data_IF_573741421938
#
_entry.id   IF_573741421938
#
_cell.length_a   1.000
_cell.length_b   1.000
_cell.length_c   1.000
_cell.angle_alpha   90.00
_cell.angle_beta   90.00
_cell.angle_gamma   90.00
#
_symmetry.space_group_name_H-M   'P 1'
#
loop_
_entity.id
_entity.type
_entity.pdbx_description
1 polymer ?
#
# COMPACT_ATOMS: atom_id res chain seq x y z
N UNK A 1 -23.38 2.51 10.38
CA UNK A 1 -21.47 2.68 9.48
C UNK A 1 -21.02 3.83 9.31
N UNK A 2 -20.01 3.84 9.81
CA UNK A 2 -19.09 4.60 9.85
C UNK A 2 -17.88 4.78 8.62
N UNK A 3 -18.15 5.89 8.41
CA UNK A 3 -17.20 6.42 7.35
C UNK A 3 -15.63 6.53 7.82
N UNK A 4 -14.78 6.02 6.92
CA UNK A 4 -13.27 6.19 7.04
C UNK A 4 -12.89 7.20 5.67
N UNK A 5 -11.54 8.31 6.13
CA UNK A 5 -11.61 9.34 5.25
C UNK A 5 -9.97 8.96 5.23
N UNK A 6 -9.78 8.26 3.71
CA UNK A 6 -8.54 8.35 2.50
C UNK A 6 -8.08 8.42 2.09
N UNK A 7 -7.10 8.42 1.33
CA UNK A 7 -6.01 9.21 0.52
C UNK A 7 -6.19 10.83 0.53
N UNK A 8 -5.71 10.93 1.46
CA UNK A 8 -5.83 12.90 1.48
C UNK A 8 -4.62 12.83 1.60
N UNK A 9 -4.87 14.24 0.31
CA UNK A 9 -3.49 14.60 -0.15
C UNK A 9 -2.86 15.63 1.27
N UNK A 10 -1.31 16.43 0.80
CA UNK A 10 -1.00 16.42 2.29
C UNK A 10 -1.47 17.99 1.83
N UNK A 11 -1.87 18.63 0.83
CA UNK A 11 -2.47 19.99 1.01
C UNK A 11 -3.60 20.01 -0.23
N UNK A 12 -4.85 20.65 0.28
CA UNK A 12 -5.84 20.74 -0.26
C UNK A 12 -5.91 21.81 -1.73
N UNK A 13 -5.12 21.27 -3.17
CA UNK A 13 -4.45 21.95 -4.09
C UNK A 13 -5.95 22.56 -4.79
N UNK A 14 -6.58 21.18 -5.39
CA UNK A 14 -7.79 21.10 -6.29
C UNK A 14 -9.18 20.60 -5.28
N UNK A 15 -9.43 21.22 -4.35
CA UNK A 15 -10.67 21.59 -3.83
C UNK A 15 -11.86 21.86 -4.57
N UNK A 16 -11.85 22.37 -5.52
CA UNK A 16 -13.11 22.71 -6.31
C UNK A 16 -13.50 21.36 -7.09
N UNK A 17 -12.44 20.01 -7.14
CA UNK A 17 -12.64 19.44 -8.06
C UNK A 17 -12.78 18.16 -7.24
N UNK A 18 -13.11 18.17 -6.11
CA UNK A 18 -13.42 16.59 -4.88
C UNK A 18 -12.42 15.90 -4.80
N UNK A 19 -11.30 15.94 -5.62
CA UNK A 19 -10.23 14.95 -5.16
C UNK A 19 -8.91 14.98 -4.03
N UNK A 20 -9.44 15.90 -3.40
CA UNK A 20 -8.57 15.76 -1.96
C UNK A 20 -9.00 14.74 -1.22
N UNK A 21 -9.73 13.71 -0.55
CA UNK A 21 -9.38 12.61 0.15
C UNK A 21 -11.25 12.04 -0.18
N UNK A 22 -11.04 10.75 0.21
CA UNK A 22 -12.16 9.87 -0.47
C UNK A 22 -12.69 8.89 0.66
N UNK A 23 -14.40 9.07 0.84
CA UNK A 23 -14.79 8.17 2.24
C UNK A 23 -15.35 6.88 1.39
N UNK A 24 -14.67 6.67 2.56
CA UNK A 24 -14.76 4.98 2.11
C UNK A 24 -15.99 4.32 3.23
N UNK A 25 -17.12 3.86 3.02
CA UNK A 25 -17.85 3.08 4.00
C UNK A 25 -17.31 1.89 4.10
N UNK A 26 -17.23 1.91 5.94
CA UNK A 26 -16.88 0.75 6.64
C UNK A 26 -17.17 0.62 7.45
N UNK A 27 -17.64 -0.59 8.32
CA UNK A 27 -17.83 -0.99 9.78
C UNK A 27 -17.42 -1.32 10.36
N UNK A 28 -16.34 -0.76 11.15
CA UNK A 28 -15.66 -0.56 12.02
C UNK A 28 -16.04 -2.14 13.38
N UNK A 29 -17.33 -1.75 14.02
CA UNK A 29 -17.92 -2.38 14.96
C UNK A 29 -18.09 -4.21 13.86
N UNK A 30 -17.94 -4.10 13.23
CA UNK A 30 -18.42 -5.51 12.72
C UNK A 30 -17.40 -6.29 11.78
N UNK A 31 -16.16 -5.55 11.86
CA UNK A 31 -14.55 -5.67 11.34
C UNK A 31 -13.59 -6.98 12.25
N UNK A 32 -13.25 -7.80 11.63
CA UNK A 32 -12.25 -8.96 11.80
C UNK A 32 -11.37 -8.90 11.86
N UNK A 33 -10.45 -8.64 12.95
CA UNK A 33 -9.07 -8.85 13.16
C UNK A 33 -8.31 -9.41 12.76
N UNK A 34 -8.09 -9.47 11.80
CA UNK A 34 -6.72 -10.85 11.54
C UNK A 34 -5.63 -11.20 12.44
N UNK A 35 -5.11 -12.05 12.39
CA UNK A 35 -3.60 -11.83 13.25
C UNK A 35 -2.38 -10.82 12.79
N UNK A 36 -2.14 -10.33 13.49
CA UNK A 36 -0.43 -9.22 13.07
C UNK A 36 0.24 -10.25 12.86
N UNK A 37 1.06 -9.73 11.81
CA UNK A 37 2.06 -10.30 11.21
C UNK A 37 3.76 -9.56 11.65
N UNK A 38 4.82 -9.98 11.61
CA UNK A 38 5.61 -9.51 12.06
C UNK A 38 7.00 -10.13 11.16
N UNK A 39 7.21 -9.23 9.99
CA UNK A 39 8.90 -9.77 9.07
C UNK A 39 9.80 -9.22 9.88
N UNK A 40 11.10 -9.53 10.34
CA UNK A 40 12.38 -9.05 10.40
C UNK A 40 13.39 -9.77 9.51
N UNK A 41 14.15 -8.76 8.63
CA UNK A 41 15.04 -9.32 7.80
C UNK A 41 16.19 -9.73 8.53
N UNK A 42 16.52 -11.13 7.90
CA UNK A 42 17.87 -11.87 9.11
C UNK A 42 18.32 -12.61 8.27
N UNK A 43 17.67 -14.27 8.74
CA UNK A 43 17.89 -15.20 8.20
C UNK A 43 17.15 -15.72 6.83
N UNK A 44 16.14 -14.93 6.25
CA UNK A 44 15.41 -15.26 5.06
C UNK A 44 15.34 -14.03 4.26
N UNK A 45 15.77 -14.20 3.12
CA UNK A 45 15.83 -12.82 1.84
C UNK A 45 14.09 -12.97 1.52
N UNK A 46 13.09 -13.64 1.28
CA UNK A 46 12.13 -13.90 0.76
C UNK A 46 11.18 -14.20 1.79
N UNK A 47 10.26 -13.40 2.35
CA UNK A 47 8.94 -14.12 2.59
C UNK A 47 7.92 -14.00 1.84
N UNK A 48 6.66 -14.67 1.79
CA UNK A 48 5.73 -14.65 1.26
C UNK A 48 4.37 -15.14 2.31
N UNK A 49 3.10 -14.11 1.47
CA UNK A 49 2.25 -13.80 2.42
C UNK A 49 1.06 -14.00 1.15
N UNK A 50 -0.35 -14.93 1.52
CA UNK A 50 -1.45 -15.27 1.16
C UNK A 50 -2.25 -14.40 2.15
N UNK A 51 -3.00 -13.11 1.57
CA UNK A 51 -3.96 -12.18 2.58
C UNK A 51 -5.62 -12.43 1.77
N UNK A 52 -5.88 -13.23 2.76
CA UNK A 52 -7.36 -13.28 2.95
C UNK A 52 -8.41 -13.07 3.58
N UNK A 53 -9.69 -12.38 3.41
CA UNK A 53 -10.10 -11.72 4.04
C UNK A 53 -11.35 -12.73 5.13
N UNK A 54 -11.66 -12.43 6.04
CA UNK A 54 -12.88 -13.24 7.18
C UNK A 54 -13.36 -12.83 7.19
N UNK A 55 -14.77 -13.22 6.57
CA UNK A 55 -16.50 -12.05 7.17
C UNK A 55 -16.90 -11.45 5.90
N UNK A 56 -17.60 -10.22 6.31
CA UNK A 56 -17.79 -9.16 5.52
C UNK A 56 -16.91 -8.16 5.41
N UNK A 57 -16.41 -7.50 6.73
CA UNK A 57 -14.99 -6.65 6.89
C UNK A 57 -13.84 -7.78 7.69
N UNK A 58 -12.84 -7.28 6.91
CA UNK A 58 -11.70 -7.83 8.05
C UNK A 58 -10.46 -6.74 7.89
N UNK A 59 -9.72 -6.77 8.60
CA UNK A 59 -8.57 -5.68 8.93
C UNK A 59 -7.13 -6.64 9.23
N UNK A 60 -6.31 -6.40 8.40
CA UNK A 60 -4.55 -7.26 8.62
C UNK A 60 -3.51 -6.24 8.90
N UNK A 61 -2.67 -6.29 10.00
CA UNK A 61 -1.60 -5.79 10.11
C UNK A 61 -0.90 -6.07 9.78
N UNK A 62 0.65 -5.62 9.29
CA UNK A 62 2.16 -6.42 9.01
C UNK A 62 2.88 -5.55 8.99
N UNK A 63 3.97 -5.76 9.72
CA UNK A 63 5.48 -4.90 9.96
C UNK A 63 6.44 -5.61 9.72
N UNK A 64 6.77 -4.36 8.38
CA UNK A 64 8.31 -5.50 8.03
C UNK A 64 9.58 -4.48 8.29
N UNK A 65 10.30 -5.31 9.14
CA UNK A 65 11.26 -4.20 9.73
C UNK A 65 13.09 -4.97 9.41
N UNK A 66 13.77 -4.00 8.59
CA UNK A 66 14.98 -4.38 7.84
C UNK A 66 16.41 -4.16 8.36
N UNK A 67 16.47 -4.57 9.82
CA UNK A 67 18.02 -4.02 10.17
C UNK A 67 19.16 -3.23 9.54
N UNK A 68 19.73 -2.69 10.32
CA UNK A 68 20.89 -2.06 9.46
C UNK A 68 21.47 -3.16 8.49
N UNK A 69 22.08 -2.84 7.27
CA UNK A 69 22.86 -3.41 6.02
C UNK A 69 21.86 -4.86 5.91
N UNK A 70 20.64 -4.69 6.62
CA UNK A 70 19.95 -5.84 6.07
C UNK A 70 19.01 -5.91 4.56
N UNK A 71 18.39 -6.98 4.39
CA UNK A 71 17.70 -6.77 2.87
C UNK A 71 16.68 -8.06 3.05
N UNK A 72 15.61 -7.57 2.52
CA UNK A 72 14.26 -8.47 2.65
C UNK A 72 13.29 -8.27 1.20
N UNK A 73 13.06 -9.45 0.78
CA UNK A 73 12.08 -9.31 -0.16
C UNK A 73 10.46 -9.65 0.13
N UNK A 74 9.71 -9.06 0.07
CA UNK A 74 8.02 -9.70 0.53
C UNK A 74 7.27 -9.54 -0.25
N UNK A 75 6.59 -10.31 -0.49
CA UNK A 75 5.53 -10.72 -1.59
C UNK A 75 4.00 -11.15 -0.91
N UNK A 76 3.13 -9.74 -0.95
CA UNK A 76 1.71 -10.50 -0.82
C UNK A 76 0.78 -10.44 -1.68
N UNK A 77 0.13 -11.66 -1.58
CA UNK A 77 -0.63 -12.03 -2.65
C UNK A 77 -2.01 -11.29 -2.12
N UNK A 78 -3.24 -11.08 -2.58
CA UNK A 78 -4.43 -10.37 -1.80
C UNK A 78 -5.44 -11.50 -2.18
N UNK A 79 -6.19 -11.93 -1.98
CA UNK A 79 -7.19 -12.72 -2.14
C UNK A 79 -8.89 -12.68 -1.67
N UNK A 80 -9.23 -11.81 -1.99
CA UNK A 80 -10.66 -11.50 -1.15
C UNK A 80 -11.83 -11.14 -2.14
N UNK A 81 -13.01 -12.03 -1.09
CA UNK A 81 -14.26 -11.37 -2.11
C UNK A 81 -15.20 -11.04 -1.30
N UNK A 82 -14.55 -10.34 -0.11
CA UNK A 82 -15.35 -9.30 0.66
C UNK A 82 -14.40 -7.86 0.70
N UNK A 83 -14.58 -7.17 1.82
CA UNK A 83 -13.82 -5.91 2.09
C UNK A 83 -12.83 -6.37 3.07
N UNK A 84 -11.92 -5.95 2.22
CA UNK A 84 -10.50 -6.41 3.44
C UNK A 84 -9.29 -4.93 3.47
N UNK A 85 -9.43 -4.47 4.19
CA UNK A 85 -8.19 -3.60 5.02
C UNK A 85 -6.84 -4.34 5.24
N UNK A 86 -5.64 -3.62 4.72
CA UNK A 86 -4.31 -4.32 5.30
C UNK A 86 -3.52 -2.63 5.37
N UNK A 87 -2.73 -2.70 6.87
CA UNK A 87 -1.77 -1.89 6.61
C UNK A 87 -0.49 -2.52 7.04
N UNK A 88 0.18 -1.94 5.92
CA UNK A 88 1.82 -2.23 6.25
C UNK A 88 2.16 -1.07 6.60
N UNK A 89 3.32 -1.46 7.69
CA UNK A 89 4.08 -0.54 8.17
C UNK A 89 5.80 -1.01 7.65
N UNK A 90 6.62 -0.08 7.37
CA UNK A 90 8.12 -0.10 6.67
C UNK A 90 9.02 0.33 7.85
N UNK A 91 9.80 -0.20 8.47
CA UNK A 91 10.71 0.73 9.21
C UNK A 91 12.56 -0.04 8.08
N UNK A 92 12.90 1.06 7.97
CA UNK A 92 13.99 0.21 6.88
C UNK A 92 15.44 1.19 7.19
N UNK A 93 16.20 0.72 8.25
CA UNK A 93 17.33 1.39 9.41
C UNK A 93 18.76 1.01 7.98
N UNK A 94 19.45 1.84 8.22
CA UNK A 94 20.47 2.73 7.56
C UNK A 94 21.38 1.32 7.20
N UNK A 95 21.31 1.36 5.56
CA UNK A 95 22.16 0.76 4.67
C UNK A 95 20.90 -0.07 4.06
N UNK A 96 20.01 -0.70 4.84
CA UNK A 96 18.80 -1.53 4.66
C UNK A 96 18.27 -1.37 3.41
N UNK A 97 17.49 -2.94 3.05
CA UNK A 97 16.96 -3.04 1.71
C UNK A 97 15.38 -3.42 2.02
N UNK A 98 14.12 -2.65 1.56
CA UNK A 98 12.94 -3.54 1.56
C UNK A 98 12.68 -3.72 0.32
N UNK A 99 11.86 -4.98 -0.33
CA UNK A 99 11.20 -4.64 -1.95
C UNK A 99 9.64 -5.61 -1.14
N UNK A 100 8.44 -4.80 -1.36
CA UNK A 100 7.64 -4.90 -1.36
C UNK A 100 6.98 -5.38 -2.62
N UNK A 101 6.39 -6.62 -3.00
CA UNK A 101 5.32 -6.82 -3.93
C UNK A 101 4.04 -7.38 -3.56
N UNK A 102 3.51 -6.19 -3.83
CA UNK A 102 1.89 -6.72 -3.93
C UNK A 102 0.86 -7.07 -5.24
N UNK A 103 0.56 -8.21 -5.13
CA UNK A 103 -0.26 -8.83 -5.96
C UNK A 103 -2.00 -8.49 -5.52
N UNK A 104 -2.80 -7.43 -6.33
CA UNK A 104 -4.01 -7.60 -5.67
C UNK A 104 -4.87 -8.36 -6.99
N UNK A 105 -5.57 -9.50 -6.58
CA UNK A 105 -6.65 -9.96 -7.69
C UNK A 105 -8.14 -10.40 -6.94
N UNK A 106 -8.84 -9.20 -6.68
CA UNK A 106 -9.79 -8.87 -6.12
C UNK A 106 -10.90 -9.74 -7.27
N UNK A 107 -12.00 -10.13 -6.01
CA UNK A 107 -13.42 -10.46 -6.91
C UNK A 107 -14.06 -9.49 -6.98
N UNK A 108 -15.05 -9.78 -8.16
CA UNK A 108 -16.45 -8.71 -8.15
C UNK A 108 -17.06 -8.33 -7.03
N UNK A 109 -17.42 -7.28 -6.93
CA UNK A 109 -17.96 -6.53 -5.72
C UNK A 109 -17.31 -6.32 -4.26
N UNK A 110 -16.20 -6.89 -4.53
CA UNK A 110 -15.15 -6.74 -3.18
C UNK A 110 -14.02 -5.63 -3.28
N UNK A 111 -13.42 -5.17 -1.79
CA UNK A 111 -13.11 -3.95 -1.41
C UNK A 111 -11.95 -4.32 -1.26
N UNK A 112 -11.01 -3.99 -1.32
CA UNK A 112 -9.37 -3.69 -0.37
C UNK A 112 -9.18 -2.39 -0.75
N UNK A 113 -8.91 -1.80 0.42
CA UNK A 113 -7.91 -0.34 0.92
C UNK A 113 -6.87 -1.17 1.84
N UNK A 114 -5.45 -0.72 1.22
CA UNK A 114 -4.34 -1.17 0.99
C UNK A 114 -3.20 0.15 1.70
N UNK A 115 -2.97 0.61 2.76
CA UNK A 115 -2.35 1.06 3.82
C UNK A 115 -0.64 1.08 3.41
N UNK A 116 0.41 1.92 3.42
CA UNK A 116 1.56 1.45 3.52
C UNK A 116 2.42 2.33 3.85
N UNK A 117 2.89 2.58 5.49
CA UNK A 117 3.82 3.45 5.46
C UNK A 117 5.54 3.32 6.01
N UNK A 118 5.84 3.85 6.22
CA UNK A 118 7.45 3.50 5.36
C UNK A 118 8.67 4.36 5.68
N UNK A 119 9.37 4.27 6.79
CA UNK A 119 10.13 5.10 7.16
C UNK A 119 11.90 4.59 6.75
N UNK A 120 12.53 5.29 5.80
CA UNK A 120 14.07 5.34 5.52
C UNK A 120 14.55 6.00 6.23
N UNK A 121 15.75 5.27 7.07
CA UNK A 121 17.00 5.75 7.70
C UNK A 121 18.20 6.54 6.39
N UNK A 122 19.09 6.36 6.77
CA UNK A 122 20.43 6.55 6.06
C UNK A 122 20.34 5.93 5.20
N UNK A 123 21.03 6.15 3.88
CA UNK A 123 21.17 5.23 2.74
C UNK A 123 20.44 3.86 2.37
N UNK A 124 19.19 3.86 3.25
CA UNK A 124 18.27 3.12 3.19
C UNK A 124 17.50 3.33 1.95
N UNK A 125 16.35 2.04 1.12
CA UNK A 125 15.94 2.03 -0.03
C UNK A 125 14.23 1.00 0.42
N UNK A 126 13.58 1.53 0.03
CA UNK A 126 12.17 1.02 -0.54
C UNK A 126 11.66 0.94 -1.82
N UNK A 127 11.71 -0.45 -2.17
CA UNK A 127 11.02 -0.41 -3.60
C UNK A 127 9.82 -1.33 -3.14
N UNK A 128 8.92 -0.51 -3.97
CA UNK A 128 7.18 -0.84 -4.10
C UNK A 128 6.96 -1.39 -5.06
N UNK A 129 6.07 -2.46 -5.71
CA UNK A 129 5.58 -2.87 -6.78
C UNK A 129 4.59 -3.44 -6.66
N UNK A 130 3.62 -2.48 -6.97
CA UNK A 130 2.18 -3.00 -6.83
C UNK A 130 1.73 -3.26 -8.41
N UNK A 131 0.71 -4.38 -8.30
CA UNK A 131 -0.30 -5.02 -9.73
C UNK A 131 -1.21 -5.53 -9.14
N UNK A 132 -2.73 -4.47 -9.64
CA UNK A 132 -4.12 -4.57 -9.32
C UNK A 132 -4.61 -5.30 -10.46
N UNK A 133 -5.10 -6.35 -10.65
CA UNK A 133 -5.70 -7.04 -11.74
C UNK A 133 -7.25 -7.37 -11.52
N UNK A 134 -7.87 -7.40 -10.28
CA UNK A 134 -9.09 -7.54 -10.23
C UNK A 134 -10.30 -7.03 -10.43
N UNK A 135 -11.10 -7.38 -10.40
CA UNK A 135 -12.31 -6.51 -10.32
C UNK A 135 -13.44 -6.05 -9.60
N UNK A 136 -12.82 -5.71 -8.13
CA UNK A 136 -13.24 -5.03 -6.98
C UNK A 136 -12.52 -3.76 -6.83
N UNK A 137 -13.14 -2.72 -6.11
CA UNK A 137 -12.84 -1.88 -5.74
C UNK A 137 -10.96 -1.30 -4.93
N UNK A 138 -10.31 -0.72 -5.51
CA UNK A 138 -9.08 -0.52 -5.05
C UNK A 138 -8.81 0.56 -4.50
N UNK A 139 -8.10 0.85 -3.35
CA UNK A 139 -7.87 1.99 -2.67
C UNK A 139 -6.34 1.88 -1.64
N UNK A 140 -5.62 2.59 -2.86
CA UNK A 140 -4.21 2.25 -1.88
C UNK A 140 -4.14 3.88 -1.61
N UNK A 141 -3.48 3.95 -0.27
CA UNK A 141 -2.72 4.86 0.25
C UNK A 141 -1.65 4.62 0.80
N UNK A 142 -0.55 5.19 0.60
CA UNK A 142 1.23 5.18 0.29
C UNK A 142 1.81 6.18 0.81
N UNK A 143 2.60 6.44 2.15
CA UNK A 143 3.22 7.56 2.61
C UNK A 143 4.48 6.97 3.26
N UNK A 144 5.69 7.51 2.80
CA UNK A 144 6.81 7.07 2.76
C UNK A 144 7.87 8.30 3.52
N UNK A 145 8.34 8.43 4.30
CA UNK A 145 9.43 9.13 5.11
C UNK A 145 10.95 8.57 4.69
N UNK A 146 11.45 9.93 3.67
CA UNK A 146 12.60 9.78 3.73
C UNK A 146 13.76 10.53 4.75
N UNK A 147 13.71 9.98 6.02
CA UNK A 147 14.18 10.82 6.99
C UNK A 147 16.25 10.52 6.89
N UNK A 148 17.10 9.64 6.40
CA UNK A 148 18.16 9.67 6.46
C UNK A 148 18.51 10.11 4.97
N UNK A 149 19.80 10.73 5.10
CA UNK A 149 20.70 11.27 4.11
C UNK A 149 21.00 9.99 3.04
N UNK A 150 20.50 10.37 1.28
CA UNK A 150 20.70 9.31 0.88
C UNK A 150 19.70 8.06 0.63
N UNK A 151 18.78 8.21 1.15
CA UNK A 151 17.72 7.30 1.25
C UNK A 151 17.13 7.66 -0.21
N UNK A 152 16.58 6.37 -0.41
CA UNK A 152 15.87 6.68 -1.70
C UNK A 152 14.41 5.60 -1.85
N UNK A 153 13.36 6.02 -2.33
CA UNK A 153 12.10 5.11 -2.47
C UNK A 153 11.61 4.83 -4.20
N UNK A 154 11.34 4.17 -4.80
CA UNK A 154 10.78 3.60 -5.79
C UNK A 154 9.47 2.77 -5.91
N UNK A 155 8.83 3.18 -6.90
CA UNK A 155 7.17 2.48 -6.86
C UNK A 155 7.10 2.52 -8.04
N UNK A 156 6.40 1.50 -8.51
CA UNK A 156 5.99 1.03 -9.57
C UNK A 156 4.52 -0.01 -9.68
N UNK A 157 3.83 1.08 -10.31
CA UNK A 157 2.37 0.33 -10.25
C UNK A 157 1.75 0.07 -11.66
N UNK A 158 1.17 -1.28 -12.07
CA UNK A 158 0.88 -1.44 -12.70
C UNK A 158 -1.06 -1.95 -12.66
N UNK A 159 -1.86 -1.42 -13.27
CA UNK A 159 -3.24 -1.82 -12.97
C UNK A 159 -4.06 -2.28 -14.35
N UNK A 160 -5.28 -3.13 -14.34
CA UNK A 160 -6.45 -3.25 -15.31
C UNK A 160 -7.09 -2.78 -14.70
N UNK A 161 -8.14 -1.94 -14.91
CA UNK A 161 -9.39 -1.48 -14.37
C UNK A 161 -10.39 -1.94 -15.40
N UNK A 162 -11.36 -2.89 -15.14
CA UNK A 162 -12.62 -3.19 -15.66
C UNK A 162 -13.69 -3.08 -15.12
N UNK A 163 -15.24 -2.93 -15.90
CA UNK A 163 -16.51 -2.83 -15.62
C UNK A 163 -16.54 -1.33 -15.14
N UNK A 164 -17.22 -1.60 -13.55
CA UNK A 164 -17.52 -0.04 -13.00
C UNK A 164 -16.52 -0.06 -11.77
N UNK A 165 -15.63 -0.79 -11.27
CA UNK A 165 -14.36 -0.61 -10.38
C UNK A 165 -13.25 0.80 -10.23
N UNK A 166 -13.25 0.85 -9.53
CA UNK A 166 -12.54 2.10 -8.78
C UNK A 166 -11.32 2.03 -8.07
N UNK A 167 -10.45 2.62 -9.07
CA UNK A 167 -8.81 2.58 -8.67
C UNK A 167 -8.32 3.42 -7.76
N UNK A 168 -8.54 4.06 -6.36
CA UNK A 168 -7.99 5.05 -6.46
C UNK A 168 -6.66 4.79 -5.83
N UNK A 169 -5.49 5.50 -6.03
CA UNK A 169 -4.77 5.53 -5.36
C UNK A 169 -3.24 6.79 -5.25
N UNK A 170 -3.27 7.37 -3.68
CA UNK A 170 -2.12 8.00 -3.11
C UNK A 170 -1.34 7.65 -2.68
N UNK A 171 -0.17 8.47 -3.30
CA UNK A 171 1.62 8.49 -2.86
C UNK A 171 1.87 9.35 -2.63
N UNK A 172 2.43 9.47 -1.56
CA UNK A 172 3.02 10.98 -0.52
C UNK A 172 4.49 10.36 -0.45
N UNK A 173 4.74 10.71 -0.77
CA UNK A 173 6.87 10.60 -0.29
C UNK A 173 7.53 12.50 0.46
N UNK A 174 7.53 11.90 1.61
CA UNK A 174 8.34 13.58 2.71
C UNK A 174 9.89 13.39 2.27
N UNK A 175 10.67 14.49 2.29
CA UNK A 175 12.27 14.18 1.66
C UNK A 175 12.89 14.88 2.97
N UNK A 176 13.00 14.57 4.04
CA UNK A 176 13.48 15.23 5.41
C UNK A 176 14.81 14.84 4.87
N UNK A 177 15.48 14.06 4.53
CA UNK A 177 17.39 14.04 4.77
C UNK A 177 17.77 14.58 3.23
N UNK A 178 19.26 14.63 3.37
CA UNK A 178 20.14 15.55 2.09
C UNK A 178 20.39 14.09 0.92
N UNK A 179 20.26 14.81 -0.42
CA UNK A 179 20.23 13.87 -1.28
C UNK A 179 19.66 12.88 -1.53
N UNK A 180 18.05 12.77 -1.01
CA UNK A 180 17.12 11.54 -1.37
C UNK A 180 16.25 11.64 -2.48
N UNK A 181 15.89 10.50 -3.18
CA UNK A 181 15.69 10.39 -4.14
C UNK A 181 14.09 9.77 -4.08
N UNK A 182 13.12 9.90 -5.00
CA UNK A 182 11.61 8.97 -5.44
C UNK A 182 11.92 8.83 -6.37
N UNK A 183 10.96 7.79 -7.24
CA UNK A 183 10.77 7.52 -8.33
C UNK A 183 9.37 6.70 -8.16
N UNK A 184 8.19 7.84 -8.85
CA UNK A 184 6.77 6.59 -8.97
C UNK A 184 6.22 6.92 -10.66
N UNK A 185 6.39 5.10 -10.77
CA UNK A 185 6.08 5.06 -12.30
C UNK A 185 4.21 4.32 -12.00
N UNK A 186 3.80 4.96 -12.77
CA UNK A 186 2.43 4.15 -12.94
C UNK A 186 1.92 4.09 -14.57
N UNK A 187 1.07 2.77 -14.58
CA UNK A 187 1.39 2.45 -15.69
C UNK A 187 -0.21 1.30 -15.71
N UNK A 188 -0.91 1.63 -16.32
CA UNK A 188 -1.99 0.93 -16.65
C UNK A 188 -3.44 1.08 -18.07
N UNK A 189 -3.93 0.57 -17.46
CA UNK A 189 -5.66 0.79 -18.83
C UNK A 189 -6.79 0.35 -17.98
N UNK A 190 -7.92 1.08 -18.38
CA UNK A 190 -9.14 1.33 -18.18
C UNK A 190 -9.49 0.79 -19.00
N UNK A 191 -10.90 0.19 -19.02
CA UNK A 191 -12.06 -0.62 -20.16
C UNK A 191 -13.27 -0.50 -19.27
N UNK A 192 -14.34 -0.38 -20.02
CA UNK A 192 -15.77 -0.35 -19.83
C UNK A 192 -16.18 0.82 -18.67
N UNK A 193 -16.34 1.10 -17.74
CA UNK A 193 -16.90 1.96 -16.87
C UNK A 193 -15.86 2.16 -15.72
N UNK A 194 -14.75 1.54 -15.80
CA UNK A 194 -13.97 1.48 -14.63
C UNK A 194 -13.12 3.21 -14.92
N UNK A 195 -12.92 3.69 -13.46
CA UNK A 195 -12.64 4.90 -13.05
C UNK A 195 -10.87 4.81 -12.37
N UNK A 196 -10.07 5.58 -12.16
CA UNK A 196 -9.38 6.20 -11.73
C UNK A 196 -9.24 7.40 -11.35
#
# INVERSE_FOLDING_TARGET
MTEMTINKLPSKTWYWLHVNETKLPWDKEHTTELPEETVTAGSTEEVRFSITGEGRYSSKKIHIIAPAGKQVTVFMDYQTEEKLAVRTSLSVEEHARVRLVQLQHTAENSLVYNQIEGECAKNARIELVQIYLGKGDIYSDTTINLNGDASTFRSDIGYIGQHTHIIDMNEVVNHYGKHTESEINVGGALRDGAQK
#
